data_IF_673284737524
#
_entry.id   IF_673284737524
#
_cell.length_a   1.000
_cell.length_b   1.000
_cell.length_c   1.000
_cell.angle_alpha   90.00
_cell.angle_beta   90.00
_cell.angle_gamma   90.00
#
_symmetry.space_group_name_H-M   'P 1'
#
loop_
_entity.id
_entity.type
_entity.pdbx_description
1 polymer ?
#
# COMPACT_ATOMS: atom_id res chain seq x y z
N UNK A 1 21.36 4.86 13.36
CA UNK A 1 21.26 5.54 12.35
C UNK A 1 20.57 7.08 12.72
N UNK A 2 19.63 7.35 12.92
CA UNK A 2 19.09 8.58 13.25
C UNK A 2 20.05 9.53 13.92
N UNK A 3 20.75 9.23 14.76
CA UNK A 3 21.40 10.07 15.54
C UNK A 3 22.81 10.60 14.64
N UNK A 4 22.88 9.71 13.89
CA UNK A 4 24.31 10.35 12.59
C UNK A 4 23.15 11.37 11.66
N UNK A 5 22.06 10.94 12.06
CA UNK A 5 20.96 12.06 10.57
C UNK A 5 21.16 13.18 11.26
N UNK A 6 20.13 13.44 12.68
CA UNK A 6 20.31 14.73 12.98
C UNK A 6 21.40 15.39 13.12
N UNK A 7 22.77 14.54 13.76
CA UNK A 7 24.10 15.42 13.95
C UNK A 7 24.35 16.01 12.12
N UNK A 8 24.20 15.38 11.75
CA UNK A 8 24.12 15.56 9.84
C UNK A 8 23.85 17.21 9.69
N UNK A 9 21.97 17.38 9.64
CA UNK A 9 21.38 18.56 9.91
C UNK A 9 21.62 19.30 10.88
N UNK A 10 22.15 19.04 12.36
CA UNK A 10 22.53 20.06 12.85
C UNK A 10 24.02 20.92 12.14
N UNK A 11 25.47 20.36 12.05
CA UNK A 11 26.21 20.61 11.35
C UNK A 11 26.15 21.20 9.92
N UNK A 12 25.56 20.84 8.91
CA UNK A 12 25.48 21.43 7.71
C UNK A 12 24.80 22.76 7.59
N UNK A 13 24.44 23.80 7.80
CA UNK A 13 24.46 24.79 7.81
C UNK A 13 25.87 25.47 7.72
N UNK A 14 26.64 25.10 9.31
CA UNK A 14 27.77 25.34 9.20
C UNK A 14 29.18 25.02 8.03
N UNK A 15 28.49 23.93 7.67
CA UNK A 15 29.13 23.54 6.81
C UNK A 15 29.35 24.49 5.36
N UNK A 16 28.02 25.15 5.25
CA UNK A 16 27.90 25.65 4.09
C UNK A 16 28.43 27.11 3.91
N UNK A 17 29.08 27.75 4.97
CA UNK A 17 29.40 28.81 5.66
C UNK A 17 31.33 28.96 5.23
N UNK A 18 31.96 27.68 4.93
CA UNK A 18 33.16 26.93 4.96
C UNK A 18 33.25 27.62 3.20
N UNK A 19 34.96 27.97 3.42
CA UNK A 19 35.29 28.98 2.10
C UNK A 19 35.29 27.55 1.05
N UNK A 20 35.99 26.84 1.45
CA UNK A 20 36.27 25.32 0.66
C UNK A 20 35.66 23.98 1.15
N UNK A 21 34.41 24.12 0.00
CA UNK A 21 34.07 22.52 0.65
C UNK A 21 33.69 21.86 -0.61
N UNK A 22 33.47 20.82 -0.90
CA UNK A 22 33.66 19.25 -1.32
C UNK A 22 32.22 19.47 -1.47
N UNK A 23 31.97 19.23 -2.90
CA UNK A 23 30.35 19.48 -3.46
C UNK A 23 29.72 18.35 -3.36
N UNK A 24 30.35 17.63 -3.56
CA UNK A 24 30.08 16.01 -3.21
C UNK A 24 29.43 15.55 -1.98
N UNK A 25 30.07 16.05 -0.70
CA UNK A 25 29.90 15.98 0.34
C UNK A 25 28.97 16.77 0.61
N UNK A 26 28.78 18.12 0.47
CA UNK A 26 27.95 19.01 0.33
C UNK A 26 26.34 18.27 0.01
N UNK A 27 26.57 17.85 -1.42
CA UNK A 27 25.11 17.13 -1.79
C UNK A 27 24.99 16.00 -1.07
N UNK A 28 25.83 15.25 -0.71
CA UNK A 28 25.34 13.92 0.27
C UNK A 28 24.69 14.56 1.79
N UNK A 29 25.13 15.13 2.24
CA UNK A 29 24.71 16.18 3.59
C UNK A 29 22.99 16.57 3.04
N UNK A 30 23.29 17.40 2.50
CA UNK A 30 21.67 17.90 1.99
C UNK A 30 21.05 16.69 1.35
N UNK A 31 21.46 15.64 1.02
CA UNK A 31 20.59 14.22 0.84
C UNK A 31 19.98 13.62 2.01
N UNK A 32 21.13 13.62 2.84
CA UNK A 32 21.04 13.35 4.72
C UNK A 32 19.35 14.47 5.12
N UNK A 33 19.92 15.39 5.43
CA UNK A 33 18.85 16.43 5.59
C UNK A 33 17.84 16.04 5.07
N UNK A 34 17.68 16.26 4.02
CA UNK A 34 16.42 15.84 3.24
C UNK A 34 15.25 15.14 4.09
N UNK A 35 16.31 13.74 4.20
CA UNK A 35 15.93 12.65 4.58
C UNK A 35 14.95 12.42 5.91
N UNK A 36 16.51 13.53 6.91
CA UNK A 36 15.56 13.69 8.26
C UNK A 36 14.39 14.74 8.68
N UNK A 37 14.69 15.18 7.54
CA UNK A 37 13.32 16.41 7.74
C UNK A 37 12.04 16.00 7.04
N UNK A 38 12.12 14.44 6.09
CA UNK A 38 11.02 13.82 5.97
C UNK A 38 10.55 14.07 4.34
N UNK A 39 11.66 15.30 3.67
CA UNK A 39 11.52 15.55 2.41
C UNK A 39 12.07 14.08 1.61
N UNK A 40 11.59 13.40 1.93
CA UNK A 40 11.70 11.87 0.65
C UNK A 40 12.47 12.20 -0.70
N UNK A 41 11.41 12.92 -1.43
CA UNK A 41 11.69 13.46 -2.36
C UNK A 41 12.62 14.02 -2.99
N UNK A 42 12.69 15.03 -2.55
CA UNK A 42 13.91 15.71 -2.40
C UNK A 42 15.57 15.00 -2.26
N UNK A 43 15.34 14.01 -1.09
CA UNK A 43 16.50 13.49 -0.65
C UNK A 43 16.91 11.89 -1.93
N UNK A 44 15.47 11.67 -2.50
CA UNK A 44 15.53 10.89 -3.63
C UNK A 44 16.32 11.41 -4.76
N UNK A 45 15.67 12.59 -5.17
CA UNK A 45 16.57 13.03 -6.76
C UNK A 45 17.77 13.55 -5.99
N UNK A 46 18.61 13.95 -4.68
CA UNK A 46 19.71 14.27 -4.39
C UNK A 46 20.48 13.08 -4.35
N UNK A 47 20.29 11.94 -4.13
CA UNK A 47 20.93 10.73 -3.93
C UNK A 47 20.94 10.46 -5.69
N UNK A 48 19.74 10.44 -6.68
CA UNK A 48 19.81 10.00 -7.69
C UNK A 48 20.84 10.76 -8.50
N UNK A 49 21.46 12.10 -8.33
CA UNK A 49 21.94 13.20 -8.92
C UNK A 49 23.50 12.59 -8.72
N UNK A 50 23.51 11.96 -7.29
CA UNK A 50 25.23 11.87 -6.86
C UNK A 50 25.43 10.23 -7.68
N UNK A 51 24.18 9.26 -7.26
CA UNK A 51 24.63 7.59 -7.75
C UNK A 51 24.51 8.32 -9.47
N UNK A 52 24.31 9.14 -10.17
CA UNK A 52 24.98 9.09 -11.72
C UNK A 52 26.24 9.30 -11.59
N UNK A 53 26.99 9.89 -10.73
CA UNK A 53 28.27 10.62 -10.94
C UNK A 53 29.17 9.35 -10.16
N UNK A 54 28.45 8.62 -9.14
CA UNK A 54 29.41 7.73 -8.66
C UNK A 54 28.30 6.16 -8.95
N UNK A 55 28.17 5.77 -9.64
CA UNK A 55 27.48 4.69 -10.08
C UNK A 55 27.75 2.85 -9.47
N UNK A 56 28.95 3.22 -9.33
CA UNK A 56 29.85 1.74 -8.72
C UNK A 56 29.57 1.88 -6.85
N UNK A 57 29.81 2.84 -6.11
CA UNK A 57 29.01 3.17 -5.14
C UNK A 57 27.89 2.37 -4.29
N UNK A 58 28.27 0.63 -4.02
CA UNK A 58 26.78 0.67 -2.94
C UNK A 58 26.43 1.32 -1.85
N UNK A 59 27.34 2.23 -1.07
CA UNK A 59 26.74 2.72 -0.09
C UNK A 59 26.03 3.73 -0.14
N UNK A 60 25.74 4.29 -1.56
CA UNK A 60 25.27 5.80 -2.49
C UNK A 60 24.05 5.22 -2.71
N UNK A 61 24.06 3.36 -3.69
CA UNK A 61 23.04 2.93 -4.12
C UNK A 61 22.22 2.59 -2.84
N UNK A 62 23.12 2.35 -1.58
CA UNK A 62 21.84 1.76 -0.57
C UNK A 62 20.94 3.40 -0.13
N UNK A 63 21.48 4.26 -0.16
CA UNK A 63 20.94 5.39 0.63
C UNK A 63 19.79 5.61 -0.33
N UNK A 64 20.13 5.68 -1.66
CA UNK A 64 18.89 5.90 -3.23
C UNK A 64 17.75 5.09 -2.62
N UNK A 65 18.32 3.88 -2.41
CA UNK A 65 17.23 2.82 -2.56
C UNK A 65 15.96 3.22 -1.13
N UNK A 66 16.91 3.28 0.29
CA UNK A 66 16.06 3.85 1.29
C UNK A 66 14.87 5.13 1.05
N UNK A 67 15.51 6.06 0.63
CA UNK A 67 15.29 7.62 -0.08
C UNK A 67 13.98 6.87 -0.86
N UNK A 68 14.06 6.65 -1.85
CA UNK A 68 13.08 5.99 -2.80
C UNK A 68 12.05 4.78 -1.73
N UNK A 69 12.11 4.11 -1.03
CA UNK A 69 11.11 3.76 -0.44
C UNK A 69 10.90 4.26 0.31
N UNK A 70 10.88 5.42 1.18
CA UNK A 70 10.33 6.48 2.08
C UNK A 70 9.74 7.21 1.58
N UNK A 71 9.96 7.71 0.01
CA UNK A 71 9.01 8.18 -1.26
C UNK A 71 7.81 7.43 -1.50
N UNK A 72 8.05 5.99 -1.41
CA UNK A 72 7.24 4.89 -1.50
C UNK A 72 7.03 5.35 -3.72
N UNK A 73 8.17 5.58 -3.71
CA UNK A 73 9.10 5.05 -5.01
C UNK A 73 9.01 3.70 -5.53
N UNK A 74 7.88 2.49 -5.11
CA UNK A 74 8.39 1.01 -4.67
C UNK A 74 8.65 0.35 -5.84
N UNK A 75 8.62 0.45 -7.29
CA UNK A 75 8.95 0.00 -8.02
C UNK A 75 10.85 0.38 -8.10
N UNK A 76 11.16 1.50 -8.10
CA UNK A 76 12.54 2.11 -8.02
C UNK A 76 12.84 1.82 -7.00
N UNK A 77 12.62 1.30 -6.09
CA UNK A 77 13.17 1.09 -4.95
C UNK A 77 13.45 -0.63 -4.83
N UNK A 78 12.71 -1.32 -5.57
CA UNK A 78 12.76 -2.61 -5.09
C UNK A 78 13.53 -3.09 -6.41
N UNK A 79 14.28 -2.50 -7.39
CA UNK A 79 15.15 -2.65 -8.52
C UNK A 79 15.96 -2.14 -7.90
N UNK A 80 16.75 -1.17 -7.18
CA UNK A 80 17.69 -0.84 -6.52
C UNK A 80 17.83 -1.75 -5.13
N UNK A 81 17.03 -2.61 -4.69
CA UNK A 81 17.49 -3.38 -3.35
C UNK A 81 17.81 -4.65 -3.86
N UNK A 82 17.54 -4.94 -5.15
CA UNK A 82 17.47 -6.12 -5.78
C UNK A 82 19.01 -6.19 -6.68
N UNK A 83 19.39 -4.99 -7.26
CA UNK A 83 20.88 -4.70 -7.50
C UNK A 83 21.88 -4.85 -6.64
N UNK A 84 21.63 -4.49 -5.35
CA UNK A 84 22.32 -4.37 -3.85
C UNK A 84 22.34 -6.06 -3.04
N UNK A 85 21.22 -6.37 -3.38
CA UNK A 85 21.08 -8.30 -3.32
C UNK A 85 22.06 -9.16 -4.15
N UNK A 86 22.41 -8.75 -4.81
CA UNK A 86 23.57 -9.56 -5.97
C UNK A 86 24.35 -9.15 -5.75
N UNK A 87 25.04 -7.97 -5.32
CA UNK A 87 26.12 -8.00 -4.81
C UNK A 87 26.99 -9.26 -3.67
N UNK A 88 27.86 -8.82 -3.18
CA UNK A 88 28.43 -9.47 -2.51
C UNK A 88 28.62 -9.22 -1.57
N UNK A 89 27.91 -9.35 -0.31
CA UNK A 89 27.46 -8.58 0.97
C UNK A 89 27.47 -9.06 1.74
N UNK A 90 28.11 -8.38 3.58
CA UNK A 90 27.82 -9.35 4.86
C UNK A 90 26.43 -10.28 5.17
N UNK A 91 26.26 -11.19 5.38
CA UNK A 91 25.33 -11.41 6.04
C UNK A 91 24.07 -10.71 6.84
N UNK A 92 24.52 -9.60 7.57
CA UNK A 92 23.67 -8.91 8.35
C UNK A 92 23.22 -7.69 7.30
N UNK A 93 23.73 -6.73 6.62
CA UNK A 93 23.34 -6.13 5.33
C UNK A 93 22.22 -7.20 3.93
N UNK A 94 22.61 -8.43 3.83
CA UNK A 94 21.73 -8.92 3.25
C UNK A 94 20.05 -9.19 3.82
N UNK A 95 20.39 -10.06 5.03
CA UNK A 95 19.17 -9.73 6.01
C UNK A 95 18.81 -8.16 5.92
N UNK A 96 19.26 -7.10 6.27
CA UNK A 96 18.30 -5.88 5.91
C UNK A 96 17.54 -5.79 4.72
N UNK A 97 18.80 -5.57 3.30
CA UNK A 97 18.36 -5.85 1.94
C UNK A 97 16.20 -6.83 1.78
N UNK A 98 16.67 -7.80 2.34
CA UNK A 98 15.85 -8.44 2.17
C UNK A 98 14.51 -8.79 3.20
N UNK A 99 14.67 -7.69 4.11
CA UNK A 99 13.55 -6.82 4.85
C UNK A 99 12.74 -5.88 4.27
N UNK A 100 13.69 -5.18 3.33
CA UNK A 100 13.40 -3.94 2.72
C UNK A 100 12.24 -4.76 1.46
N UNK A 101 12.67 -5.98 0.56
CA UNK A 101 12.19 -6.34 -1.15
C UNK A 101 11.14 -6.73 0.01
N UNK A 102 10.92 -7.60 1.22
CA UNK A 102 9.55 -8.28 1.49
C UNK A 102 8.41 -6.95 2.02
N UNK A 103 9.12 -5.92 2.90
CA UNK A 103 7.72 -5.04 3.01
C UNK A 103 7.57 -4.43 1.78
N UNK A 104 8.59 -4.45 0.40
CA UNK A 104 8.07 -3.91 -0.78
C UNK A 104 7.22 -4.60 -1.38
N UNK A 105 7.25 -6.10 -1.31
CA UNK A 105 6.46 -7.48 -1.65
C UNK A 105 4.89 -7.01 -1.00
N UNK A 106 4.71 -6.82 0.53
CA UNK A 106 3.72 -6.42 0.98
C UNK A 106 2.56 -5.67 0.46
N UNK A 107 3.52 -4.37 -0.08
CA UNK A 107 3.26 -3.00 -0.25
C UNK A 107 2.00 -3.29 -1.24
N UNK A 108 2.28 -4.17 -2.14
CA UNK A 108 1.90 -4.43 -4.07
C UNK A 108 1.22 -5.56 -3.90
N UNK A 109 1.11 -6.79 -2.58
CA UNK A 109 0.08 -7.71 -2.56
C UNK A 109 -1.44 -7.19 -3.14
N UNK A 110 -1.88 -8.73 -3.78
CA UNK A 110 -3.41 -8.68 -4.37
C UNK A 110 -4.13 -8.92 -2.52
N UNK A 111 -5.15 -8.44 -2.29
CA UNK A 111 -6.05 -8.20 -1.12
C UNK A 111 -6.97 -9.23 -1.86
N UNK A 112 -7.43 -10.25 -0.66
CA UNK A 112 -8.52 -11.17 -1.63
C UNK A 112 -9.26 -11.01 0.34
N UNK A 113 -10.35 -10.59 -0.14
CA UNK A 113 -11.71 -11.18 0.97
C UNK A 113 -12.97 -11.52 0.42
N UNK A 114 -13.55 -12.05 1.64
CA UNK A 114 -15.35 -12.53 1.31
C UNK A 114 -15.24 -13.26 2.74
N UNK A 115 -17.00 -13.42 2.43
CA UNK A 115 -17.64 -13.78 3.96
C UNK A 115 -19.02 -14.20 3.53
N UNK A 116 -19.64 -15.68 4.40
CA UNK A 116 -20.38 -16.09 3.98
C UNK A 116 -21.31 -15.49 5.38
N UNK A 117 -22.88 -15.51 5.07
CA UNK A 117 -23.41 -15.35 6.53
C UNK A 117 -25.16 -16.10 6.28
N UNK A 118 -25.72 -16.89 7.20
CA UNK A 118 -26.89 -17.63 7.22
C UNK A 118 -27.94 -16.42 6.93
N UNK A 119 -28.76 -16.58 6.59
CA UNK A 119 -29.78 -16.18 6.27
C UNK A 119 -31.37 -16.27 6.58
N UNK A 120 -32.17 -15.88 7.30
CA UNK A 120 -33.38 -16.68 8.28
C UNK A 120 -34.37 -15.55 8.16
N UNK A 121 -35.00 -15.39 7.34
CA UNK A 121 -35.77 -14.04 6.80
C UNK A 121 -37.70 -14.47 7.04
N UNK A 122 -38.03 -14.14 7.84
CA UNK A 122 -39.55 -14.56 8.39
C UNK A 122 -40.61 -13.60 7.04
N UNK A 123 -39.95 -12.72 6.58
CA UNK A 123 -41.07 -12.12 5.67
C UNK A 123 -40.30 -11.22 4.65
N UNK A 124 -39.78 -12.16 3.90
CA UNK A 124 -38.67 -11.41 2.68
C UNK A 124 -39.62 -11.14 1.95
N UNK A 125 -40.99 -10.97 1.97
CA UNK A 125 -41.75 -10.17 0.82
C UNK A 125 -42.78 -9.45 1.45
N UNK A 126 -41.83 -8.93 2.54
CA UNK A 126 -42.41 -7.77 3.08
C UNK A 126 -43.97 -7.35 3.08
N UNK A 127 -44.52 -8.35 3.34
CA UNK A 127 -46.07 -8.76 3.78
C UNK A 127 -46.82 -7.78 4.84
N UNK A 128 -47.58 -7.33 5.08
CA UNK A 128 -48.07 -6.85 6.19
C UNK A 128 -48.63 -7.46 6.82
N UNK A 129 -49.14 -7.06 7.99
CA UNK A 129 -49.89 -8.04 9.25
C UNK A 129 -51.10 -8.88 8.81
N UNK A 130 -50.99 -10.20 8.95
CA UNK A 130 -52.01 -11.26 8.82
C UNK A 130 -53.66 -10.09 8.82
N UNK A 131 -54.34 -10.16 8.50
CA UNK A 131 -55.62 -9.02 8.44
C UNK A 131 -55.81 -8.00 8.39
N UNK A 132 -54.57 -7.52 7.46
CA UNK A 132 -54.61 -6.13 6.95
C UNK A 132 -55.07 -5.99 5.84
N UNK A 133 -56.52 -4.76 5.31
CA UNK A 133 -56.94 -4.66 4.24
C UNK A 133 -56.49 -3.04 3.88
N UNK A 134 -56.39 -2.89 2.54
CA UNK A 134 -55.95 -1.90 1.82
C UNK A 134 -56.95 -1.76 0.69
N UNK A 135 -58.08 -1.07 1.12
CA UNK A 135 -59.27 -0.58 0.34
C UNK A 135 -59.89 -2.39 0.18
N UNK A 136 -60.38 -2.09 -1.01
CA UNK A 136 -60.98 -3.80 -1.17
C UNK A 136 -59.76 -5.08 -1.30
N UNK A 137 -58.66 -4.74 -1.13
CA UNK A 137 -57.15 -5.87 -1.42
C UNK A 137 -56.99 -6.35 -0.14
N UNK A 138 -56.91 -7.67 -0.16
CA UNK A 138 -56.60 -8.67 0.90
C UNK A 138 -55.23 -8.99 0.79
N UNK A 139 -54.34 -8.21 1.73
CA UNK A 139 -52.96 -8.51 1.97
C UNK A 139 -52.56 -9.48 1.66
N UNK A 140 -51.40 -9.61 1.28
CA UNK A 140 -50.84 -10.94 0.64
C UNK A 140 -50.05 -11.78 2.13
N UNK A 141 -49.52 -13.08 2.28
CA UNK A 141 -49.38 -13.53 3.08
C UNK A 141 -47.87 -13.66 3.16
N UNK A 142 -47.47 -13.75 4.23
CA UNK A 142 -45.84 -13.69 4.44
C UNK A 142 -45.15 -14.51 3.92
N UNK A 143 -44.04 -14.58 3.31
CA UNK A 143 -43.13 -15.55 2.51
C UNK A 143 -41.91 -15.54 3.42
N UNK A 144 -41.47 -17.00 3.73
CA UNK A 144 -40.01 -16.70 4.42
C UNK A 144 -39.19 -17.44 3.68
N UNK A 145 -37.87 -17.63 3.47
CA UNK A 145 -36.83 -17.48 3.00
C UNK A 145 -35.46 -18.13 3.79
N UNK A 146 -35.12 -19.34 3.55
CA UNK A 146 -33.70 -19.40 4.12
C UNK A 146 -32.49 -19.84 3.11
N UNK A 147 -31.45 -19.25 3.61
CA UNK A 147 -30.40 -19.36 2.63
C UNK A 147 -29.17 -18.27 3.18
N UNK A 148 -28.28 -18.49 2.35
CA UNK A 148 -27.11 -17.66 2.71
C UNK A 148 -26.74 -16.17 1.82
N UNK A 149 -26.17 -15.08 2.41
CA UNK A 149 -25.51 -14.31 1.80
C UNK A 149 -24.17 -14.40 1.33
N UNK A 150 -23.51 -13.89 0.80
CA UNK A 150 -22.10 -13.92 0.02
C UNK A 150 -21.69 -12.97 -0.29
N UNK A 151 -20.13 -12.56 -0.27
CA UNK A 151 -19.30 -11.57 -0.69
C UNK A 151 -18.22 -12.35 -1.07
N UNK A 152 -16.97 -11.65 -1.92
CA UNK A 152 -16.21 -11.90 -2.43
C UNK A 152 -15.48 -10.90 -3.04
N UNK A 153 -14.18 -10.25 -3.19
CA UNK A 153 -13.55 -9.15 -3.52
C UNK A 153 -12.01 -9.16 -3.54
N UNK A 154 -11.73 -9.04 -4.45
CA UNK A 154 -10.46 -8.95 -5.38
C UNK A 154 -9.39 -7.42 -4.97
N UNK A 155 -8.87 -7.43 -4.78
CA UNK A 155 -7.82 -5.95 -4.80
C UNK A 155 -6.50 -5.97 -5.19
N UNK A 156 -6.32 -4.86 -6.24
CA UNK A 156 -4.76 -4.81 -6.12
C UNK A 156 -4.74 -3.36 -6.15
N UNK A 157 -3.62 -2.36 -4.97
CA UNK A 157 -2.65 -1.79 -5.10
C UNK A 157 -1.61 -1.48 -5.68
N UNK A 158 -1.23 -0.72 -6.71
CA UNK A 158 0.06 -0.49 -7.43
C UNK A 158 0.13 0.81 -6.82
N UNK A 159 1.69 1.60 -6.67
CA UNK A 159 1.86 2.46 -5.94
C UNK A 159 3.04 2.88 -6.97
N UNK A 160 2.93 4.10 -6.74
CA UNK A 160 3.38 5.05 -8.27
C UNK A 160 4.05 6.01 -7.52
N UNK A 161 5.26 6.61 -8.21
CA UNK A 161 6.03 7.62 -7.93
C UNK A 161 5.13 8.61 -7.11
N UNK A 162 5.85 9.60 -6.28
CA UNK A 162 5.77 10.35 -5.57
C UNK A 162 4.16 10.49 -4.53
N UNK A 163 4.14 9.37 -3.70
CA UNK A 163 3.04 9.14 -3.21
C UNK A 163 1.32 9.14 -3.71
N UNK A 164 1.74 9.12 -5.40
CA UNK A 164 0.73 8.60 -6.08
C UNK A 164 0.33 6.70 -5.97
N UNK A 165 -0.94 6.90 -6.09
CA UNK A 165 -0.90 5.24 -5.98
C UNK A 165 -2.32 4.55 -6.99
N UNK A 166 -2.36 3.77 -7.74
CA UNK A 166 -3.63 3.14 -8.43
C UNK A 166 -4.18 1.76 -7.77
N UNK A 167 -5.32 1.58 -7.56
CA UNK A 167 -6.27 0.78 -7.13
C UNK A 167 -7.02 0.55 -7.91
N UNK A 168 -6.73 -1.55 -8.28
CA UNK A 168 -8.33 -1.89 -9.02
C UNK A 168 -9.07 -2.89 -8.09
N UNK A 169 -10.20 -2.93 -8.38
CA UNK A 169 -10.77 -4.01 -7.20
C UNK A 169 -11.92 -4.26 -8.09
N UNK A 170 -12.40 -5.87 -7.85
CA UNK A 170 -13.81 -6.42 -8.06
C UNK A 170 -14.14 -7.02 -7.36
N UNK A 171 -15.58 -6.60 -7.22
CA UNK A 171 -15.87 -6.96 -5.85
C UNK A 171 -17.51 -7.91 -6.77
N UNK A 172 -18.23 -8.82 -5.86
CA UNK A 172 -19.28 -9.36 -6.27
C UNK A 172 -20.00 -10.02 -4.52
N UNK A 173 -21.10 -9.36 -4.70
CA UNK A 173 -21.89 -10.30 -3.76
C UNK A 173 -23.71 -10.50 -3.90
N UNK A 174 -23.75 -11.53 -3.11
CA UNK A 174 -25.40 -12.22 -3.56
C UNK A 174 -25.86 -12.57 -2.27
N UNK A 175 -27.38 -12.98 -2.51
CA UNK A 175 -27.84 -13.83 -1.77
C UNK A 175 -28.42 -15.13 -2.18
N UNK A 176 -28.71 -16.38 -1.98
CA UNK A 176 -29.18 -17.65 -2.67
C UNK A 176 -29.75 -18.06 -1.12
N UNK A 177 -31.00 -18.43 -1.99
CA UNK A 177 -32.28 -18.87 -1.16
C UNK A 177 -32.62 -20.35 -1.56
N UNK A 178 -32.37 -21.22 -0.85
CA UNK A 178 -32.79 -22.61 -1.07
C UNK A 178 -34.19 -22.93 -1.29
N UNK A 179 -34.85 -22.12 -0.72
CA UNK A 179 -35.91 -22.99 -0.42
C UNK A 179 -37.06 -21.87 -1.02
N UNK A 180 -36.75 -20.48 -1.82
CA UNK A 180 -37.78 -19.58 -1.97
C UNK A 180 -36.58 -18.84 -3.52
N UNK A 181 -36.34 -19.28 -4.18
CA UNK A 181 -35.47 -19.10 -5.05
C UNK A 181 -35.63 -17.45 -5.87
N UNK A 182 -36.73 -17.18 -5.95
CA UNK A 182 -37.30 -16.00 -6.70
C UNK A 182 -36.54 -14.46 -5.95
N UNK A 183 -36.08 -15.12 -4.65
CA UNK A 183 -35.57 -13.91 -4.18
C UNK A 183 -34.22 -13.65 -4.18
N UNK A 184 -33.40 -14.66 -5.17
CA UNK A 184 -31.85 -14.92 -5.12
C UNK A 184 -31.40 -13.35 -5.94
N UNK A 185 -30.28 -13.10 -5.45
CA UNK A 185 -29.48 -12.11 -6.33
C UNK A 185 -28.07 -12.12 -5.83
N UNK A 186 -27.37 -11.29 -7.21
CA UNK A 186 -26.08 -11.14 -7.32
C UNK A 186 -26.03 -10.19 -8.07
N UNK A 187 -25.01 -9.13 -7.08
CA UNK A 187 -24.44 -7.78 -7.58
C UNK A 187 -22.98 -7.81 -8.03
N UNK A 188 -22.50 -7.39 -9.13
CA UNK A 188 -21.43 -7.12 -9.02
C UNK A 188 -20.31 -5.36 -9.30
#
# INVERSE_FOLDING_TARGET
LQNNEEAVSLLLPLYRELPKKDPVLLSWAEAIDARHKGNYSEAAQRYRTLFTQHSDSLPLRYQLAQALFLNNDNEAAKDQFQKLRAEQMTPEMTAVIDQYLSALNQRDQWKFYGGVSYLNESNINNAPKAGTHIGNWKAWSKESAQGLSYSLGVEKKWSLAHNFFTKLGLDGNGKYYWNNKKYNELNT
#
